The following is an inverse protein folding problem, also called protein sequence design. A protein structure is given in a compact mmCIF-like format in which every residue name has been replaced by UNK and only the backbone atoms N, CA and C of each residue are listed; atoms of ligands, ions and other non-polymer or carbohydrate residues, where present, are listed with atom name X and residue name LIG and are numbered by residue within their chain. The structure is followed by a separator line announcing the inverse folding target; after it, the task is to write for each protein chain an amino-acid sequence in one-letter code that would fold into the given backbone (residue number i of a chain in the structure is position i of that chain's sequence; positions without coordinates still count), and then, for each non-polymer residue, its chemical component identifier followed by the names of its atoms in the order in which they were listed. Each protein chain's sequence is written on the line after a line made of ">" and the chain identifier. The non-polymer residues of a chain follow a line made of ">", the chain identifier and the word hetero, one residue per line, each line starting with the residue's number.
data_IF_158945828433
#
_entry.id   IF_158945828433
#
_cell.length_a   1.000
_cell.length_b   1.000
_cell.length_c   1.000
_cell.angle_alpha   90.00
_cell.angle_beta   90.00
_cell.angle_gamma   90.00
#
_symmetry.space_group_name_H-M   'P 1'
#
loop_
_entity.id
_entity.type
_entity.pdbx_description
1 polymer ?
#
# COMPACT_ATOMS: atom_id res chain seq x y z
N UNK A 1 -11.65 -2.44 -12.53
CA UNK A 1 -13.55 -2.12 -12.77
C UNK A 1 -13.67 -3.05 -12.07
N UNK A 2 -14.38 -2.65 -10.80
CA UNK A 2 -15.01 -4.05 -10.12
C UNK A 2 -16.60 -3.69 -9.74
N UNK A 3 -17.25 -4.41 -9.99
CA UNK A 3 -18.90 -4.49 -10.22
C UNK A 3 -19.29 -5.11 -8.86
N UNK A 4 -20.22 -3.95 -7.94
CA UNK A 4 -20.73 -4.50 -7.44
C UNK A 4 -21.92 -5.55 -7.83
N UNK A 5 -22.28 -7.22 -7.43
CA UNK A 5 -23.38 -7.63 -7.67
C UNK A 5 -23.53 -8.49 -6.46
N UNK A 6 -24.92 -8.69 -5.49
CA UNK A 6 -25.47 -9.32 -4.70
C UNK A 6 -26.06 -10.46 -5.01
N UNK A 7 -26.21 -11.63 -4.83
CA UNK A 7 -27.03 -12.72 -4.46
C UNK A 7 -26.77 -13.79 -3.70
N UNK A 8 -28.25 -14.09 -3.02
CA UNK A 8 -28.15 -14.80 -1.64
C UNK A 8 -28.09 -16.31 -1.76
N UNK A 9 -28.16 -17.21 -0.29
CA UNK A 9 -28.84 -18.12 0.03
C UNK A 9 -27.30 -18.92 -0.19
N UNK A 10 -27.41 -20.33 0.56
CA UNK A 10 -27.62 -21.20 1.38
C UNK A 10 -26.81 -22.40 1.96
N UNK A 11 -27.00 -22.82 2.95
CA UNK A 11 -26.55 -23.51 3.77
C UNK A 11 -26.17 -24.77 3.26
N UNK A 12 -24.67 -25.62 4.28
CA UNK A 12 -25.20 -27.34 4.85
C UNK A 12 -23.74 -27.29 5.87
N UNK A 13 -24.39 -27.55 6.82
CA UNK A 13 -23.83 -28.02 8.41
C UNK A 13 -23.16 -29.36 7.94
N UNK A 14 -22.38 -29.64 8.44
CA UNK A 14 -21.42 -31.01 9.21
C UNK A 14 -20.23 -30.87 10.15
N UNK A 15 -20.78 -31.56 11.06
CA UNK A 15 -20.12 -31.48 12.41
C UNK A 15 -19.31 -32.80 12.30
N UNK A 16 -17.80 -33.04 12.84
CA UNK A 16 -17.45 -34.69 14.07
C UNK A 16 -16.03 -33.81 14.38
N UNK A 17 -15.88 -34.29 15.54
CA UNK A 17 -14.96 -33.78 16.19
C UNK A 17 -14.39 -35.61 17.04
N UNK A 18 -12.56 -35.13 17.22
CA UNK A 18 -11.70 -36.43 18.43
C UNK A 18 -10.71 -37.24 17.65
N UNK A 19 -10.14 -36.68 18.39
CA UNK A 19 -8.97 -37.20 18.67
C UNK A 19 -7.58 -37.44 18.19
N UNK A 20 -5.85 -36.73 18.89
CA UNK A 20 -5.15 -37.94 19.37
C UNK A 20 -4.70 -38.92 18.72
N UNK A 21 -3.41 -38.89 18.34
CA UNK A 21 -2.78 -39.82 18.77
C UNK A 21 -0.78 -39.84 18.76
N UNK A 22 -0.16 -39.67 19.05
CA UNK A 22 1.05 -39.70 19.95
C UNK A 22 1.82 -40.89 19.16
N UNK A 23 2.43 -40.63 18.13
CA UNK A 23 3.42 -41.79 17.77
C UNK A 23 4.69 -40.96 16.77
N UNK A 24 6.02 -40.77 17.52
CA UNK A 24 6.95 -40.63 16.79
C UNK A 24 7.55 -41.64 16.51
N UNK A 25 8.18 -41.91 15.06
CA UNK A 25 9.24 -42.92 14.71
C UNK A 25 10.75 -42.03 14.82
N UNK A 26 11.18 -42.38 15.49
CA UNK A 26 12.86 -41.48 14.73
C UNK A 26 12.86 -42.25 13.51
N UNK A 27 13.54 -41.93 12.48
CA UNK A 27 13.98 -42.04 11.44
C UNK A 27 15.21 -42.05 11.48
N UNK A 28 16.20 -42.84 11.43
CA UNK A 28 17.35 -42.78 11.25
C UNK A 28 18.02 -41.95 9.99
N UNK A 29 19.00 -41.10 9.96
CA UNK A 29 19.53 -40.90 9.27
C UNK A 29 20.01 -41.76 8.21
N UNK A 30 19.51 -41.00 6.97
CA UNK A 30 20.43 -41.84 5.78
C UNK A 30 20.53 -40.33 5.04
N UNK A 31 21.86 -39.78 5.31
CA UNK A 31 22.81 -39.19 4.23
C UNK A 31 22.50 -39.46 2.87
N UNK A 32 21.81 -39.32 1.62
CA UNK A 32 21.26 -39.55 0.47
C UNK A 32 22.34 -38.39 0.03
N UNK A 33 23.76 -39.58 0.09
CA UNK A 33 25.04 -38.80 -0.68
C UNK A 33 24.42 -39.08 -2.49
N UNK A 34 24.56 -37.56 -2.60
CA UNK A 34 24.53 -37.34 -4.63
C UNK A 34 24.10 -35.65 -4.72
N UNK A 35 24.48 -34.63 -4.01
CA UNK A 35 24.67 -33.35 -4.76
C UNK A 35 25.96 -32.80 -4.62
N UNK A 36 27.24 -32.80 -5.80
CA UNK A 36 28.31 -32.71 -5.62
C UNK A 36 27.96 -31.32 -5.93
N UNK A 37 29.13 -30.46 -5.52
CA UNK A 37 29.34 -29.18 -5.43
C UNK A 37 29.22 -28.49 -6.74
N UNK A 38 29.96 -29.03 -7.97
CA UNK A 38 29.65 -28.63 -9.28
C UNK A 38 27.85 -28.81 -9.93
N UNK A 39 26.98 -29.58 -9.15
CA UNK A 39 25.72 -29.24 -9.79
C UNK A 39 25.19 -28.36 -8.66
N UNK A 40 25.33 -27.61 -7.24
CA UNK A 40 25.02 -26.66 -6.47
C UNK A 40 25.75 -25.02 -7.31
N UNK A 41 26.81 -25.43 -8.07
CA UNK A 41 27.37 -24.54 -8.98
C UNK A 41 26.78 -23.99 -9.97
N UNK A 42 25.93 -24.99 -10.68
CA UNK A 42 25.31 -25.13 -11.79
C UNK A 42 24.03 -24.20 -11.38
N UNK A 43 23.42 -25.26 -10.77
CA UNK A 43 22.21 -24.46 -10.53
C UNK A 43 22.21 -22.91 -9.71
N UNK A 44 22.96 -22.56 -9.15
CA UNK A 44 23.13 -21.37 -9.43
C UNK A 44 23.51 -20.57 -10.35
N UNK A 45 24.24 -20.87 -11.45
CA UNK A 45 24.61 -20.32 -12.66
C UNK A 45 23.17 -20.33 -13.17
N UNK A 46 22.39 -21.30 -13.40
CA UNK A 46 21.46 -21.37 -13.80
C UNK A 46 19.80 -20.48 -13.46
N UNK A 47 19.67 -20.01 -12.20
CA UNK A 47 19.24 -19.06 -11.56
C UNK A 47 19.50 -17.73 -11.89
N UNK A 48 20.76 -17.57 -11.59
CA UNK A 48 21.15 -16.44 -12.17
C UNK A 48 21.14 -16.29 -14.02
N UNK A 49 21.52 -17.12 -15.02
CA UNK A 49 20.96 -16.57 -15.66
C UNK A 49 19.59 -16.30 -15.85
N UNK A 50 18.55 -17.12 -15.92
CA UNK A 50 17.33 -16.96 -15.52
C UNK A 50 16.64 -15.39 -15.00
N UNK A 51 17.68 -15.20 -14.14
CA UNK A 51 17.08 -13.39 -13.06
C UNK A 51 17.47 -12.63 -14.75
N UNK A 52 19.06 -13.04 -15.02
CA UNK A 52 19.45 -12.20 -16.29
C UNK A 52 18.53 -11.76 -17.36
N UNK A 53 18.41 -13.12 -17.54
CA UNK A 53 16.89 -13.16 -19.07
C UNK A 53 15.75 -12.54 -18.34
N UNK A 54 15.35 -12.74 -17.15
CA UNK A 54 13.84 -11.81 -17.19
C UNK A 54 14.39 -10.48 -17.09
N UNK A 55 15.32 -9.72 -16.88
CA UNK A 55 15.85 -8.60 -16.39
C UNK A 55 15.94 -7.62 -17.59
N UNK A 56 16.61 -8.62 -18.95
CA UNK A 56 17.06 -7.96 -19.89
C UNK A 56 15.51 -7.91 -20.77
N UNK A 57 14.35 -9.39 -20.54
CA UNK A 57 13.24 -9.24 -21.49
C UNK A 57 12.46 -8.23 -20.14
N UNK A 58 12.46 -7.60 -19.06
CA UNK A 58 11.58 -6.48 -18.65
C UNK A 58 12.50 -5.29 -19.22
N UNK A 59 13.86 -4.74 -19.25
CA UNK A 59 14.09 -4.15 -19.99
C UNK A 59 14.24 -3.56 -21.45
N UNK A 60 14.21 -4.78 -22.15
CA UNK A 60 13.65 -4.40 -23.82
C UNK A 60 12.33 -4.55 -23.86
N UNK A 61 11.33 -4.58 -22.92
CA UNK A 61 9.95 -4.44 -22.62
C UNK A 61 9.58 -2.32 -22.33
N UNK A 62 11.12 -2.26 -21.75
CA UNK A 62 10.89 -0.39 -20.95
C UNK A 62 10.90 0.40 -22.44
N UNK A 63 9.99 1.32 -23.17
CA UNK A 63 10.40 1.74 -23.88
C UNK A 63 11.14 3.39 -23.29
N UNK A 64 12.17 3.88 -24.16
CA UNK A 64 12.96 4.94 -23.92
C UNK A 64 11.67 5.79 -23.12
N UNK A 65 12.62 6.46 -21.96
CA UNK A 65 11.57 7.67 -21.33
C UNK A 65 10.94 8.44 -21.85
N UNK A 66 9.72 7.93 -22.31
CA UNK A 66 9.39 9.42 -22.83
C UNK A 66 8.53 10.11 -22.26
N UNK A 67 8.95 11.64 -22.18
CA UNK A 67 8.82 12.90 -21.40
C UNK A 67 6.95 12.75 -21.93
N UNK A 68 6.34 12.23 -21.20
CA UNK A 68 5.00 11.86 -21.15
C UNK A 68 4.25 13.44 -20.84
N UNK A 69 3.55 14.08 -22.16
CA UNK A 69 2.80 15.30 -21.69
C UNK A 69 1.16 14.99 -20.78
N UNK A 70 1.16 16.16 -20.28
CA UNK A 70 -0.29 15.97 -20.43
C UNK A 70 -0.97 15.78 -20.64
N UNK A 71 -2.01 14.90 -21.12
CA UNK A 71 -3.56 14.56 -22.00
C UNK A 71 -4.54 14.97 -21.74
N UNK A 72 -5.33 15.63 -22.11
CA UNK A 72 -6.85 16.40 -21.98
C UNK A 72 -7.53 14.68 -21.98
N UNK A 73 -8.98 15.38 -21.37
CA UNK A 73 -10.31 13.88 -21.97
C UNK A 73 -9.64 13.80 -23.08
N UNK A 74 -9.96 12.22 -22.99
CA UNK A 74 -9.83 11.30 -24.44
C UNK A 74 -10.75 10.13 -23.77
N UNK A 75 -11.81 9.83 -24.99
CA UNK A 75 -13.02 9.15 -24.71
C UNK A 75 -12.29 7.42 -24.85
N UNK A 76 -13.21 6.85 -24.10
CA UNK A 76 -12.44 5.08 -24.91
C UNK A 76 -13.38 4.79 -26.08
N UNK A 77 -12.53 5.25 -27.24
CA UNK A 77 -12.95 4.72 -28.79
C UNK A 77 -12.43 3.19 -29.02
N UNK A 78 -12.66 2.05 -29.33
CA UNK A 78 -12.07 1.65 -30.04
C UNK A 78 -11.15 0.46 -29.35
N UNK A 79 -11.64 0.68 -27.90
CA UNK A 79 -10.12 -0.28 -27.11
C UNK A 79 -9.15 0.69 -26.33
N UNK A 80 -9.29 1.91 -26.85
CA UNK A 80 -7.87 2.76 -26.40
C UNK A 80 -8.68 4.31 -26.06
N UNK A 81 -8.34 4.83 -24.78
CA UNK A 81 -8.04 6.22 -24.62
C UNK A 81 -6.62 6.71 -24.85
N UNK A 82 -6.57 7.09 -25.84
CA UNK A 82 -4.95 7.71 -26.59
C UNK A 82 -4.28 6.30 -26.53
N UNK A 83 -3.09 6.39 -25.72
CA UNK A 83 -2.04 5.15 -26.14
C UNK A 83 -2.31 4.63 -24.69
N UNK A 84 -3.84 4.62 -23.98
CA UNK A 84 -3.88 3.77 -23.11
C UNK A 84 -4.89 2.87 -23.56
N UNK A 85 -4.45 1.22 -23.46
CA UNK A 85 -5.90 0.65 -23.66
C UNK A 85 -6.66 0.83 -22.38
N UNK A 86 -8.58 0.77 -23.08
CA UNK A 86 -9.61 1.23 -22.04
C UNK A 86 -10.62 0.17 -22.55
N UNK A 87 -11.18 -0.24 -21.64
CA UNK A 87 -12.59 -1.02 -21.36
C UNK A 87 -13.51 -0.13 -20.60
N UNK A 88 -14.48 0.89 -21.22
CA UNK A 88 -15.96 0.95 -20.53
C UNK A 88 -15.46 2.37 -19.68
N UNK A 89 -14.41 3.25 -19.86
CA UNK A 89 -13.74 3.57 -18.96
C UNK A 89 -12.67 5.07 -19.83
N UNK A 90 -13.41 5.88 -18.93
CA UNK A 90 -12.42 7.03 -20.26
C UNK A 90 -11.39 8.01 -19.47
N UNK A 91 -10.26 8.32 -20.18
CA UNK A 91 -9.18 9.24 -19.86
C UNK A 91 -9.88 10.89 -19.37
N UNK A 92 -9.89 10.80 -18.04
CA UNK A 92 -10.25 12.33 -18.25
C UNK A 92 -9.02 13.54 -18.20
N UNK A 93 -8.30 12.70 -17.99
CA UNK A 93 -6.62 13.56 -17.43
C UNK A 93 -5.84 12.79 -17.42
N UNK A 94 -4.30 13.22 -17.99
CA UNK A 94 -3.45 12.44 -17.22
C UNK A 94 -1.92 13.62 -17.21
N UNK A 95 -2.28 13.43 -15.44
CA UNK A 95 -0.69 14.27 -14.96
C UNK A 95 0.77 13.40 -15.24
N UNK A 96 1.70 13.95 -15.61
CA UNK A 96 2.85 12.66 -15.64
C UNK A 96 3.70 13.48 -14.36
N UNK A 97 4.34 12.88 -13.75
CA UNK A 97 5.26 12.82 -12.35
C UNK A 97 5.66 14.04 -12.43
N UNK A 98 6.51 14.53 -13.30
CA UNK A 98 6.81 16.07 -13.82
C UNK A 98 6.26 16.78 -13.34
N UNK A 99 5.07 16.62 -13.86
CA UNK A 99 3.89 17.94 -13.09
C UNK A 99 3.76 18.22 -11.97
N UNK A 100 3.80 17.23 -11.11
CA UNK A 100 3.95 16.75 -9.76
C UNK A 100 4.56 16.75 -9.09
N UNK A 101 5.68 17.36 -9.21
CA UNK A 101 7.52 17.11 -8.80
C UNK A 101 7.90 15.93 -9.50
N UNK A 102 8.55 15.10 -9.76
CA UNK A 102 9.06 14.61 -10.59
C UNK A 102 8.89 13.01 -9.41
N UNK A 103 10.91 12.09 -10.08
CA UNK A 103 10.61 10.86 -9.31
C UNK A 103 9.85 9.89 -9.97
N UNK A 104 9.64 8.89 -8.65
CA UNK A 104 8.83 7.93 -8.97
C UNK A 104 7.57 7.44 -8.26
N UNK A 105 6.61 7.26 -8.51
CA UNK A 105 5.41 6.84 -7.91
C UNK A 105 5.19 5.39 -7.36
N UNK A 106 4.85 5.36 -6.15
CA UNK A 106 4.61 4.30 -5.76
C UNK A 106 3.32 3.60 -5.42
N UNK A 107 2.38 4.55 -4.46
CA UNK A 107 1.16 4.69 -3.89
C UNK A 107 0.36 5.74 -4.41
N UNK A 108 -0.94 5.47 -4.74
CA UNK A 108 -2.33 6.64 -4.60
C UNK A 108 -3.12 6.66 -3.63
N UNK A 109 -3.90 7.56 -3.02
CA UNK A 109 -5.31 7.68 -2.18
C UNK A 109 -5.68 8.79 -2.95
N UNK A 110 -6.92 8.39 -2.40
CA UNK A 110 -8.01 9.82 -2.40
C UNK A 110 -8.51 10.83 -1.23
N UNK A 111 -8.97 11.59 -1.19
CA UNK A 111 -9.87 12.05 0.08
C UNK A 111 -10.72 13.27 -0.29
N UNK A 112 -12.21 12.77 -0.40
CA UNK A 112 -13.04 13.92 -0.62
C UNK A 112 -13.37 14.06 0.78
N UNK A 113 -13.23 15.50 0.80
CA UNK A 113 -13.04 16.59 1.97
C UNK A 113 -14.74 16.70 2.45
N UNK A 114 -15.67 16.51 3.34
CA UNK A 114 -16.58 16.37 4.13
C UNK A 114 -17.69 17.52 4.49
N UNK A 115 -16.58 18.70 3.74
CA UNK A 115 -17.04 20.20 4.00
C UNK A 115 -17.63 20.67 3.19
N UNK A 116 -16.85 20.54 1.70
CA UNK A 116 -16.72 21.66 0.62
C UNK A 116 -17.29 20.85 -0.61
N UNK A 117 -16.63 19.50 -0.58
CA UNK A 117 -17.14 18.23 -1.42
C UNK A 117 -16.33 17.94 -2.12
N UNK A 118 -14.80 18.56 -2.53
CA UNK A 118 -13.66 18.68 -2.97
C UNK A 118 -12.98 17.36 -3.24
N UNK A 119 -12.66 17.15 -4.20
CA UNK A 119 -11.97 15.20 -4.42
C UNK A 119 -10.52 15.58 -4.35
N UNK A 120 -9.31 15.08 -3.74
CA UNK A 120 -8.08 15.40 -3.70
C UNK A 120 -7.46 13.93 -4.22
N UNK A 121 -6.43 14.03 -4.42
CA UNK A 121 -5.45 12.89 -4.93
C UNK A 121 -4.08 12.74 -4.39
N UNK A 122 -3.46 12.41 -3.65
CA UNK A 122 -2.35 12.00 -2.75
C UNK A 122 -1.61 11.01 -3.32
N UNK A 123 0.03 11.62 -3.63
CA UNK A 123 0.61 10.39 -4.38
C UNK A 123 1.65 10.46 -3.76
N UNK A 124 2.01 9.44 -3.10
CA UNK A 124 3.11 8.85 -2.65
C UNK A 124 3.82 9.22 -4.15
N UNK A 125 5.57 9.82 -4.06
CA UNK A 125 6.79 10.07 -5.05
C UNK A 125 7.91 9.86 -4.05
N UNK A 126 8.97 9.47 -4.89
CA UNK A 126 10.07 9.60 -4.45
C UNK A 126 10.97 10.61 -3.27
N UNK A 127 10.69 12.18 -3.96
CA UNK A 127 10.92 13.21 -2.79
C UNK A 127 9.51 13.56 -2.20
N UNK A 128 8.36 13.00 -1.37
CA UNK A 128 7.71 13.34 -0.67
C UNK A 128 6.13 12.91 -1.37
N UNK A 129 5.12 13.64 -0.93
CA UNK A 129 3.69 13.27 -1.14
C UNK A 129 2.90 14.54 -1.45
N UNK A 130 2.63 14.44 -3.43
CA UNK A 130 2.00 15.36 -3.63
C UNK A 130 0.55 15.57 -3.19
N UNK A 131 -0.26 16.66 -3.40
CA UNK A 131 -1.40 16.94 -3.06
C UNK A 131 -2.30 17.13 -4.01
N UNK A 132 -3.35 16.83 -5.29
CA UNK A 132 -3.63 17.64 -6.65
C UNK A 132 -5.08 17.60 -6.30
N UNK A 133 -5.60 19.05 -6.56
CA UNK A 133 -7.12 19.16 -6.74
C UNK A 133 -7.92 18.34 -7.95
N UNK A 134 -8.37 17.39 -7.74
CA UNK A 134 -8.80 16.68 -8.74
C UNK A 134 -10.56 17.09 -8.72
N UNK A 135 -11.65 18.06 -8.00
CA UNK A 135 -12.61 17.99 -7.67
C UNK A 135 -13.59 18.80 -9.68
N UNK A 136 -12.40 19.13 -10.45
CA UNK A 136 -12.69 19.24 -11.61
C UNK A 136 -11.86 18.34 -12.55
N UNK A 137 -12.51 17.29 -12.76
CA UNK A 137 -11.33 16.02 -12.94
C UNK A 137 -10.85 16.54 -14.32
N UNK A 138 -10.87 17.20 -15.44
CA UNK A 138 -10.23 17.62 -17.14
C UNK A 138 -9.61 19.18 -16.24
N UNK A 139 -9.84 19.86 -15.32
CA UNK A 139 -8.66 20.54 -15.09
C UNK A 139 -7.83 20.52 -13.14
N UNK A 140 -7.50 19.57 -13.31
CA UNK A 140 -6.32 18.91 -11.90
C UNK A 140 -5.36 19.76 -11.42
N UNK A 141 -5.73 20.39 -10.70
CA UNK A 141 -3.94 21.54 -9.75
C UNK A 141 -3.59 20.90 -9.11
N UNK A 142 -2.32 21.19 -9.10
CA UNK A 142 -1.30 20.43 -8.45
C UNK A 142 -1.46 21.60 -7.30
N UNK A 143 -1.41 21.43 -5.82
CA UNK A 143 -1.15 22.20 -4.45
C UNK A 143 -0.28 22.26 -3.97
N UNK A 144 0.75 20.97 -4.09
CA UNK A 144 1.70 21.33 -3.39
C UNK A 144 2.74 20.07 -2.71
N UNK A 145 3.87 20.24 -2.64
CA UNK A 145 4.29 18.65 -2.00
C UNK A 145 4.46 19.03 -0.12
N UNK A 146 4.03 17.79 0.73
CA UNK A 146 5.06 17.18 1.54
C UNK A 146 6.35 17.13 1.62
N UNK A 147 7.36 17.26 1.91
CA UNK A 147 8.56 16.71 1.58
C UNK A 147 8.69 15.89 2.80
N UNK A 148 9.52 14.80 2.56
CA UNK A 148 9.43 13.29 3.72
C UNK A 148 9.99 13.62 4.55
N UNK A 149 10.05 12.80 6.15
CA UNK A 149 10.55 12.95 7.17
C UNK A 149 12.22 12.25 6.76
N UNK A 150 12.82 13.01 6.91
CA UNK A 150 14.36 12.26 6.28
C UNK A 150 14.70 11.94 4.97
N UNK A 151 15.25 10.80 4.46
CA UNK A 151 15.39 10.62 2.98
C UNK A 151 14.52 10.77 2.36
N UNK A 152 14.51 10.63 1.08
CA UNK A 152 13.76 10.49 -0.06
C UNK A 152 14.06 8.99 -0.37
N UNK A 153 12.88 8.24 -0.51
CA UNK A 153 12.28 6.57 -0.66
C UNK A 153 11.33 6.69 -1.40
N UNK A 154 11.30 5.14 -2.87
CA UNK A 154 10.61 5.12 -3.79
C UNK A 154 9.56 4.21 -3.38
N UNK A 155 9.09 4.43 -1.56
CA UNK A 155 8.50 3.18 -1.17
C UNK A 155 7.60 4.20 -0.05
N UNK A 156 5.80 4.57 0.14
CA UNK A 156 5.43 4.75 0.32
C UNK A 156 4.14 4.60 0.68
N UNK A 157 3.51 4.66 1.87
CA UNK A 157 2.13 4.31 1.51
C UNK A 157 1.72 5.56 2.40
N UNK A 158 0.12 5.85 2.20
CA UNK A 158 -0.86 6.54 2.46
C UNK A 158 -2.14 6.57 2.69
N UNK A 159 -2.60 6.66 4.05
CA UNK A 159 -4.22 6.07 3.89
C UNK A 159 -4.89 7.59 4.82
N UNK A 160 -5.98 7.86 4.94
CA UNK A 160 -6.76 8.75 5.09
C UNK A 160 -7.62 8.49 6.65
N UNK A 161 -7.93 9.37 7.42
CA UNK A 161 -8.63 8.83 8.51
C UNK A 161 -8.53 10.40 9.21
N UNK A 162 -9.63 10.76 9.77
CA UNK A 162 -10.63 12.23 10.46
C UNK A 162 -10.06 13.51 9.61
N UNK A 163 -9.68 13.55 8.99
CA UNK A 163 -9.66 14.58 7.32
C UNK A 163 -7.72 14.65 7.36
N UNK A 164 -7.47 13.37 8.32
CA UNK A 164 -5.50 13.03 8.20
C UNK A 164 -5.30 12.39 7.22
N UNK A 165 -3.83 12.57 6.53
CA UNK A 165 -3.23 11.79 6.01
C UNK A 165 -2.42 11.15 6.61
N UNK A 166 -1.91 9.95 6.78
CA UNK A 166 -1.44 9.16 7.56
C UNK A 166 -0.07 8.69 6.61
N UNK A 167 0.97 8.85 6.70
CA UNK A 167 2.02 8.66 5.70
C UNK A 167 3.31 8.07 5.84
N UNK A 168 3.08 6.67 5.76
CA UNK A 168 4.70 6.15 5.77
C UNK A 168 5.80 5.53 4.97
N UNK A 169 6.62 5.10 5.01
CA UNK A 169 8.08 4.67 4.28
C UNK A 169 8.74 3.91 4.30
N UNK A 170 9.42 3.25 3.61
CA UNK A 170 10.83 2.42 4.32
C UNK A 170 12.26 3.32 4.56
N UNK A 171 11.92 4.75 4.00
CA UNK A 171 13.29 5.82 4.45
C UNK A 171 13.77 4.98 5.81
N UNK A 172 15.06 5.10 5.87
CA UNK A 172 15.52 5.31 7.79
C UNK A 172 15.05 6.17 8.32
N UNK A 173 14.25 5.96 9.65
CA UNK A 173 13.74 6.59 10.74
C UNK A 173 12.30 7.90 10.31
N UNK A 174 11.74 7.30 9.18
CA UNK A 174 10.56 8.53 8.47
C UNK A 174 9.87 8.50 9.45
N UNK A 175 9.15 7.16 9.86
CA UNK A 175 8.06 7.01 10.99
C UNK A 175 7.03 7.26 10.14
N UNK A 176 5.73 7.94 11.08
CA UNK A 176 4.63 8.29 9.92
C UNK A 176 4.55 9.85 10.29
N UNK A 177 4.71 10.29 9.35
CA UNK A 177 4.28 11.62 8.95
C UNK A 177 2.56 12.22 8.99
N UNK A 178 1.69 13.29 9.64
CA UNK A 178 0.23 12.95 9.75
C UNK A 178 0.22 14.36 9.42
N UNK A 179 -0.15 14.95 8.40
CA UNK A 179 -1.10 15.65 7.44
C UNK A 179 -2.32 16.35 7.56
N UNK A 180 -3.01 17.39 8.31
CA UNK A 180 -4.20 17.92 8.15
C UNK A 180 -4.29 18.10 6.95
N UNK A 181 -5.52 17.44 6.16
CA UNK A 181 -5.68 17.71 4.51
C UNK A 181 -6.82 18.64 4.65
N UNK A 182 -6.99 19.38 5.50
CA UNK A 182 -7.82 20.60 5.76
C UNK A 182 -7.49 21.80 5.48
N UNK A 183 -6.10 21.87 5.56
CA UNK A 183 -4.82 22.70 5.01
C UNK A 183 -4.92 23.30 3.83
N UNK A 184 -5.23 22.15 2.44
CA UNK A 184 -5.59 21.77 0.91
C UNK A 184 -6.19 23.20 0.89
N UNK A 185 -7.42 23.41 1.31
CA UNK A 185 -8.71 24.22 1.47
C UNK A 185 -8.50 25.85 1.31
N UNK A 186 -6.88 26.25 1.97
CA UNK A 186 -6.28 27.31 2.02
C UNK A 186 -5.27 27.95 0.73
N UNK A 187 -5.18 27.02 -0.13
CA UNK A 187 -4.09 27.13 -0.46
C UNK A 187 -4.30 28.24 -1.73
N UNK A 188 -4.01 29.69 -1.58
CA UNK A 188 -4.00 30.54 -3.13
C UNK A 188 -2.93 30.51 -4.05
N UNK A 189 -1.89 30.05 -3.85
CA UNK A 189 -0.59 30.19 -4.65
C UNK A 189 0.14 28.89 -4.38
N UNK A 190 -0.67 27.94 -5.68
CA UNK A 190 0.02 26.89 -5.85
C UNK A 190 1.01 26.91 -6.61
N UNK A 191 1.91 25.82 -6.83
CA UNK A 191 2.47 25.03 -5.47
C UNK A 191 3.03 25.74 -4.00
N UNK A 192 2.88 24.43 -2.95
CA UNK A 192 3.08 24.79 -1.51
C UNK A 192 3.82 24.03 -1.11
N UNK A 193 5.22 24.21 -0.36
CA UNK A 193 6.03 23.31 0.13
C UNK A 193 5.42 23.16 1.34
N UNK A 194 4.45 21.80 1.98
CA UNK A 194 3.80 21.92 3.14
C UNK A 194 4.92 21.13 4.30
N UNK A 195 4.50 21.57 5.94
CA UNK A 195 4.92 20.50 6.54
C UNK A 195 4.03 19.53 7.22
N UNK A 196 4.16 18.56 7.89
CA UNK A 196 3.42 17.97 8.66
C UNK A 196 3.05 18.57 9.61
N UNK A 197 1.81 17.83 10.02
CA UNK A 197 0.93 18.52 11.59
C UNK A 197 1.20 17.76 12.24
N UNK A 198 2.24 16.41 12.59
CA UNK A 198 2.32 15.97 13.37
C UNK A 198 3.66 14.66 12.96
N UNK A 199 4.10 14.11 13.82
CA UNK A 199 4.90 12.95 13.60
C UNK A 199 4.61 11.87 14.55
N UNK A 200 4.69 10.77 14.27
CA UNK A 200 5.05 9.15 15.09
C UNK A 200 5.94 8.74 14.71
N UNK A 201 6.91 8.32 15.74
CA UNK A 201 8.09 7.97 15.67
C UNK A 201 8.37 6.90 16.06
N UNK A 202 7.60 5.54 17.36
CA UNK A 202 7.76 4.56 17.29
C UNK A 202 8.17 3.23 16.59
N UNK A 203 8.61 4.10 15.04
CA UNK A 203 9.36 2.96 14.21
C UNK A 203 9.75 3.68 13.12
N UNK A 204 10.65 2.89 13.01
CA UNK A 204 11.76 3.92 11.91
C UNK A 204 11.55 3.90 10.59
N UNK A 205 10.95 2.64 10.62
CA UNK A 205 10.48 2.39 8.81
C UNK A 205 9.48 1.83 8.37
N UNK A 206 8.22 1.48 7.28
CA UNK A 206 7.73 1.15 7.42
C UNK A 206 6.97 0.28 5.92
N UNK A 207 6.82 -0.39 5.41
CA UNK A 207 6.45 -0.68 4.49
C UNK A 207 4.94 -0.56 3.88
N UNK A 208 3.46 -0.38 4.23
CA UNK A 208 2.60 -0.07 4.54
C UNK A 208 1.66 0.10 5.61
N UNK A 209 0.80 0.86 5.20
CA UNK A 209 -0.31 1.63 6.71
C UNK A 209 -1.51 0.98 6.62
N UNK A 210 -2.55 0.26 7.56
CA UNK A 210 -3.95 0.26 7.08
C UNK A 210 -4.25 0.33 8.01
N UNK A 211 -5.83 1.25 7.74
CA UNK A 211 -6.87 2.05 8.77
C UNK A 211 -7.44 1.20 8.94
N UNK A 212 -7.94 0.93 10.17
CA UNK A 212 -9.82 0.60 10.11
C UNK A 212 -10.42 1.70 10.82
N UNK A 213 -11.15 2.70 9.72
CA UNK A 213 -12.04 4.13 9.78
C UNK A 213 -13.31 4.07 10.88
N UNK A 214 -13.53 2.85 10.84
CA UNK A 214 -14.73 2.63 11.77
C UNK A 214 -14.22 2.48 13.44
N UNK A 215 -13.20 1.85 13.98
CA UNK A 215 -12.24 1.89 15.00
C UNK A 215 -11.46 3.31 15.42
N UNK A 216 -10.85 3.82 14.38
CA UNK A 216 -9.56 4.64 14.37
C UNK A 216 -8.18 4.04 14.54
N UNK A 217 -8.12 2.93 14.57
CA UNK A 217 -7.13 1.86 14.76
C UNK A 217 -5.75 2.18 13.38
N UNK A 218 -4.64 2.20 13.55
CA UNK A 218 -3.95 1.79 12.24
C UNK A 218 -3.04 0.95 12.48
N UNK A 219 -2.63 0.14 11.52
CA UNK A 219 -1.72 -1.57 12.00
C UNK A 219 -0.64 -0.42 10.53
N UNK A 220 0.39 -0.56 11.35
CA UNK A 220 2.05 -0.84 10.31
C UNK A 220 2.51 -1.94 10.24
N UNK A 221 2.73 -2.21 8.43
CA UNK A 221 3.15 -3.10 8.87
C UNK A 221 5.21 -3.25 7.83
N UNK A 222 5.55 -4.34 7.66
CA UNK A 222 7.28 -4.36 7.28
C UNK A 222 7.83 -2.87 7.94
N UNK A 223 7.23 -3.48 9.37
CA UNK A 223 8.53 -2.30 10.36
C UNK A 223 9.52 -3.05 10.95
N UNK A 224 10.27 -2.62 11.62
CA UNK A 224 11.62 -3.81 12.65
C UNK A 224 10.47 -4.04 14.09
N UNK A 225 9.71 -3.54 14.13
CA UNK A 225 8.73 -3.05 15.58
C UNK A 225 8.19 -4.52 15.64
N UNK A 226 7.66 -5.06 16.76
CA UNK A 226 6.57 -6.31 16.61
C UNK A 226 6.62 -7.72 15.57
N UNK A 227 8.25 -8.08 15.24
CA UNK A 227 8.94 -8.94 15.41
C UNK A 227 8.37 -8.93 14.13
N UNK A 228 8.23 -7.97 13.11
CA UNK A 228 7.52 -7.67 11.60
C UNK A 228 6.90 -8.10 11.31
N UNK A 229 5.94 -8.21 12.50
CA UNK A 229 3.67 -8.33 11.92
C UNK A 229 3.45 -7.12 12.30
N UNK A 230 2.46 -7.08 12.93
CA UNK A 230 1.57 -5.45 12.99
C UNK A 230 2.02 -4.98 13.78
N UNK A 231 2.08 -3.54 14.07
CA UNK A 231 1.94 -2.18 14.89
C UNK A 231 1.29 -1.83 15.31
N UNK A 232 0.36 -1.91 16.14
CA UNK A 232 -0.77 -1.41 16.22
C UNK A 232 -0.61 0.30 17.08
N UNK A 233 -1.68 1.16 16.04
CA UNK A 233 -1.50 2.79 16.68
C UNK A 233 -3.15 3.21 17.32
N UNK A 234 -3.43 3.74 17.92
CA UNK A 234 -4.73 4.05 18.39
C UNK A 234 -4.62 5.74 17.51
N UNK A 235 -5.42 6.06 16.87
CA UNK A 235 -5.70 7.51 16.02
C UNK A 235 -7.06 8.24 16.30
N UNK A 236 -7.39 7.23 17.75
CA UNK A 236 -8.22 8.65 18.75
C UNK A 236 -8.05 10.21 18.41
N UNK A 237 -7.09 10.25 18.98
CA UNK A 237 -6.49 11.66 18.35
C UNK A 237 -5.00 11.60 17.34
N UNK A 238 -6.13 12.48 16.04
CA UNK A 238 -5.45 12.28 15.08
C UNK A 238 -4.14 12.71 15.14
N UNK A 239 -3.55 13.72 15.82
CA UNK A 239 -2.50 14.30 15.74
C UNK A 239 -1.32 14.14 16.99
N UNK A 240 -2.17 12.65 17.44
CA UNK A 240 -1.20 12.67 18.90
C UNK A 240 -1.79 11.13 18.72
N UNK A 241 -1.32 10.54 17.53
CA UNK A 241 -1.22 8.79 17.95
C UNK A 241 -0.41 7.92 18.42
N UNK A 242 -1.02 6.85 19.53
CA UNK A 242 -0.34 6.19 20.57
C UNK A 242 0.08 4.62 20.13
N UNK A 243 0.88 4.08 20.15
CA UNK A 243 1.09 2.85 20.32
C UNK A 243 0.41 1.96 21.47
N UNK A 244 -0.28 0.93 20.10
CA UNK A 244 -1.52 -0.04 21.32
C UNK A 244 -1.37 -1.12 21.20
N UNK A 245 -0.47 -1.59 21.15
CA UNK A 245 -0.09 -3.04 20.85
C UNK A 245 0.26 -3.85 19.84
N UNK A 246 0.54 -4.75 19.78
CA UNK A 246 1.61 -5.73 18.64
C UNK A 246 0.50 -7.29 17.92
N UNK A 247 0.54 -7.34 17.14
CA UNK A 247 0.54 -8.53 16.94
C UNK A 247 1.61 -9.35 16.20
N UNK A 248 2.47 -10.40 16.83
CA UNK A 248 3.81 -10.78 16.04
C UNK A 248 3.66 -11.97 15.78
N UNK A 249 4.22 -12.21 14.68
CA UNK A 249 4.52 -12.86 14.00
C UNK A 249 5.92 -13.17 13.43
N UNK A 250 6.19 -14.95 12.98
CA UNK A 250 7.38 -15.59 12.87
C UNK A 250 8.04 -15.49 11.62
N UNK A 251 6.85 -14.23 10.67
CA UNK A 251 7.83 -14.16 9.09
C UNK A 251 7.24 -12.79 9.12
N UNK A 252 7.85 -12.13 8.02
CA UNK A 252 7.75 -10.42 7.68
C UNK A 252 6.17 -10.77 7.31
N UNK A 253 5.07 -9.73 7.78
CA UNK A 253 3.72 -9.33 7.51
C UNK A 253 4.17 -7.88 6.15
N UNK A 254 4.18 -8.22 4.76
CA UNK A 254 4.32 -6.88 4.11
C UNK A 254 3.00 -6.23 3.77
N UNK A 255 1.82 -6.98 3.55
CA UNK A 255 0.45 -6.41 3.45
C UNK A 255 -0.40 -6.71 4.41
N UNK A 256 -1.52 -5.87 4.83
CA UNK A 256 -2.33 -6.50 5.89
C UNK A 256 -3.95 -5.82 5.33
N UNK A 257 -5.06 -6.24 5.71
CA UNK A 257 -6.33 -5.65 5.30
C UNK A 257 -6.78 -5.74 6.55
N UNK A 258 -7.13 -4.78 8.15
CA UNK A 258 -8.05 -4.54 8.84
C UNK A 258 -9.53 -4.15 8.81
N UNK A 259 -10.64 -4.73 9.28
CA UNK A 259 -11.88 -4.27 9.00
C UNK A 259 -12.82 -4.82 10.36
N UNK A 260 -13.77 -4.45 10.93
CA UNK A 260 -15.05 -4.87 11.79
C UNK A 260 -15.40 -5.96 11.06
N UNK A 261 -15.69 -6.98 11.18
CA UNK A 261 -16.13 -8.50 10.59
C UNK A 261 -17.38 -8.10 10.78
N UNK A 262 -18.64 -8.11 9.75
CA UNK A 262 -19.46 -8.14 9.66
C UNK A 262 -20.65 -9.44 8.98
N UNK A 263 -20.27 -10.17 8.70
CA UNK A 263 -19.71 -11.55 8.05
C UNK A 263 -21.15 -12.21 8.73
N UNK A 264 -21.10 -13.67 8.18
CA UNK A 264 -22.09 -14.44 9.12
C UNK A 264 -21.78 -15.29 10.20
N UNK A 265 -20.66 -15.10 10.33
CA UNK A 265 -19.62 -16.01 11.37
C UNK A 265 -20.39 -15.45 13.14
N UNK A 266 -21.37 -15.68 13.48
CA UNK A 266 -21.61 -14.72 14.82
C UNK A 266 -20.13 -14.90 15.58
N UNK A 267 -19.55 -16.02 16.11
CA UNK A 267 -18.77 -15.85 16.82
C UNK A 267 -17.74 -14.12 16.88
N UNK A 268 -17.44 -14.18 15.31
CA UNK A 268 -16.46 -12.94 15.25
C UNK A 268 -17.18 -11.51 14.55
N UNK A 269 -18.99 -11.67 14.60
CA UNK A 269 -19.01 -10.36 14.68
C UNK A 269 -19.34 -8.99 15.63
N UNK A 270 -18.40 -7.67 14.90
CA UNK A 270 -18.03 -6.71 15.93
C UNK A 270 -17.10 -7.17 16.00
N UNK A 271 -16.13 -8.01 16.15
CA UNK A 271 -14.69 -8.09 16.10
C UNK A 271 -13.63 -7.29 14.69
N UNK A 272 -13.00 -6.89 15.36
CA UNK A 272 -11.69 -6.36 14.58
C UNK A 272 -10.68 -7.52 13.82
N UNK A 273 -10.98 -7.86 12.56
CA UNK A 273 -9.92 -8.87 12.32
C UNK A 273 -8.92 -8.34 11.23
N UNK A 274 -7.64 -8.66 11.31
CA UNK A 274 -6.50 -8.27 10.32
C UNK A 274 -6.75 -9.92 9.30
N UNK A 275 -6.58 -9.51 7.83
CA UNK A 275 -5.93 -10.66 7.41
C UNK A 275 -4.64 -9.84 6.37
N UNK A 276 -3.66 -10.95 6.73
CA UNK A 276 -2.34 -10.41 6.62
C UNK A 276 -1.79 -11.14 5.27
N UNK A 277 -0.55 -10.82 4.60
CA UNK A 277 -0.08 -11.30 3.64
C UNK A 277 1.42 -11.03 3.96
N UNK A 278 1.80 -12.31 4.25
CA UNK A 278 2.85 -12.82 5.34
C UNK A 278 3.88 -13.14 3.65
N UNK A 279 5.17 -12.87 3.94
CA UNK A 279 6.37 -13.11 2.64
C UNK A 279 6.95 -14.69 3.68
N UNK A 280 6.42 -15.76 2.69
CA UNK A 280 6.82 -16.87 2.48
C UNK A 280 8.29 -17.49 1.40
N UNK A 281 8.42 -16.80 0.76
CA UNK A 281 9.19 -17.44 -0.62
C UNK A 281 8.51 -17.31 -2.04
#
# INVERSE_FOLDING_TARGET
>A
MTLLTRQHRSAVIFSLTVAICLLLPVFSFAAKDGDSPADSLRDRQIRDQRRAERTDLFLSQQHAPQRLERLPATPCAGGLASTYPCDSVDLLTFMPLSSIGGGSGNDIWGWTDPMTGREYALMGRTSGTSFVDITDPLNPIYLGNLPPNGADSSWRDIKVYADHAYIVSEAPGHGMQIFDLTQLRTVVTPPVTFSNTAHYDDFGSSHNIVINEDTGFAYSVGTTTCNQGLHFIDLSDPVVPVFAGCHIETIYTHDAQCLVYNGPDLDHQGRAICINSNENR
#
